data_IF_678650823025
#
_entry.id   IF_678650823025
#
_cell.length_a   1.000
_cell.length_b   1.000
_cell.length_c   1.000
_cell.angle_alpha   90.00
_cell.angle_beta   90.00
_cell.angle_gamma   90.00
#
_symmetry.space_group_name_H-M   'P 1'
#
loop_
_entity.id
_entity.type
_entity.pdbx_description
1 polymer ?
#
# COMPACT_ATOMS: atom_id res chain seq x y z
N UNK A 1 6.13 -33.24 -28.51
CA UNK A 1 5.73 -32.76 -27.28
C UNK A 1 5.72 -31.21 -27.15
N UNK A 2 4.98 -30.32 -27.29
CA UNK A 2 5.20 -28.83 -26.73
C UNK A 2 5.28 -28.68 -25.54
N UNK A 3 6.76 -28.25 -25.25
CA UNK A 3 7.13 -28.27 -24.07
C UNK A 3 6.59 -27.21 -23.60
N UNK A 4 5.53 -26.57 -22.76
CA UNK A 4 4.62 -25.81 -22.32
C UNK A 4 5.42 -25.13 -21.07
N UNK A 5 6.26 -23.71 -21.65
CA UNK A 5 6.80 -22.76 -20.81
C UNK A 5 5.95 -21.96 -20.12
N UNK A 6 5.79 -21.88 -18.89
CA UNK A 6 5.39 -21.38 -18.44
C UNK A 6 7.04 -19.68 -17.71
N UNK A 7 7.00 -18.59 -18.22
CA UNK A 7 7.98 -17.62 -17.39
C UNK A 7 7.45 -17.38 -16.41
N UNK A 8 8.38 -17.12 -15.31
CA UNK A 8 8.33 -16.42 -14.02
C UNK A 8 7.66 -15.18 -14.45
N UNK A 9 7.89 -14.38 -15.48
CA UNK A 9 7.65 -13.04 -15.95
C UNK A 9 7.51 -13.14 -17.23
N UNK A 10 6.59 -12.14 -18.00
CA UNK A 10 6.66 -11.48 -19.23
C UNK A 10 6.83 -9.81 -19.63
N UNK A 11 7.85 -9.19 -20.58
CA UNK A 11 8.13 -7.70 -20.77
C UNK A 11 6.29 -7.98 -20.81
N UNK A 12 5.94 -6.24 -20.13
CA UNK A 12 4.84 -5.17 -20.44
C UNK A 12 4.95 -4.15 -20.47
N UNK A 13 6.33 -3.77 -21.39
CA UNK A 13 6.80 -2.92 -21.48
C UNK A 13 6.74 -3.00 -23.13
N UNK A 14 6.35 -2.33 -24.17
CA UNK A 14 6.44 -1.76 -25.38
C UNK A 14 6.79 -0.60 -26.29
N UNK A 15 6.67 -0.40 -27.39
CA UNK A 15 7.54 0.56 -27.92
C UNK A 15 6.71 1.81 -27.40
N UNK A 16 5.02 1.63 -27.58
CA UNK A 16 4.51 2.71 -27.40
C UNK A 16 4.34 3.34 -26.20
N UNK A 17 4.48 2.75 -25.38
CA UNK A 17 4.99 3.19 -23.67
C UNK A 17 6.07 3.73 -23.82
N UNK A 18 7.17 3.28 -24.53
CA UNK A 18 8.46 4.42 -24.65
C UNK A 18 7.97 5.87 -25.01
N UNK A 19 7.69 5.58 -26.47
CA UNK A 19 7.48 6.44 -27.47
C UNK A 19 6.57 7.97 -26.48
N UNK A 20 5.47 7.24 -25.63
CA UNK A 20 4.90 8.28 -24.38
C UNK A 20 5.72 8.54 -23.86
N UNK A 21 6.15 7.80 -22.70
CA UNK A 21 7.29 8.70 -21.69
C UNK A 21 7.95 9.52 -22.18
N UNK A 22 8.82 9.79 -23.79
CA UNK A 22 9.76 10.59 -24.95
C UNK A 22 8.81 11.14 -25.16
N UNK A 23 7.70 11.61 -25.48
CA UNK A 23 6.60 12.76 -25.91
C UNK A 23 6.59 13.19 -24.40
N UNK A 24 5.93 13.02 -23.44
CA UNK A 24 5.54 13.36 -22.56
C UNK A 24 7.41 14.43 -21.74
N UNK A 25 8.14 13.83 -21.85
CA UNK A 25 9.48 14.43 -21.34
C UNK A 25 9.59 15.96 -22.31
N UNK A 26 9.66 15.62 -23.77
CA UNK A 26 9.88 16.51 -24.62
C UNK A 26 9.17 17.69 -24.50
N UNK A 27 8.10 17.67 -23.54
CA UNK A 27 7.16 18.76 -23.50
C UNK A 27 7.43 20.46 -22.99
N UNK A 28 7.43 21.54 -23.98
CA UNK A 28 7.95 22.83 -23.02
C UNK A 28 6.40 23.53 -22.40
N UNK A 29 6.93 23.97 -20.89
CA UNK A 29 8.04 23.85 -20.11
C UNK A 29 8.29 22.30 -19.81
N UNK A 30 9.74 22.00 -19.23
CA UNK A 30 9.82 19.95 -19.07
C UNK A 30 8.57 19.93 -18.01
N UNK A 31 8.07 18.95 -17.94
CA UNK A 31 7.02 18.47 -16.80
C UNK A 31 7.48 18.49 -15.73
N UNK A 32 6.80 18.48 -14.33
CA UNK A 32 7.03 18.26 -13.10
C UNK A 32 7.49 16.92 -13.14
N UNK A 33 8.40 16.04 -12.61
CA UNK A 33 8.55 14.49 -13.25
C UNK A 33 9.03 13.94 -11.34
N UNK A 34 8.37 14.41 -10.34
CA UNK A 34 8.03 13.51 -9.37
C UNK A 34 6.73 14.43 -8.37
N UNK A 35 6.20 13.30 -7.99
CA UNK A 35 5.01 13.94 -7.25
C UNK A 35 3.92 14.93 -8.19
N UNK A 36 4.08 15.20 -9.79
CA UNK A 36 3.61 15.81 -10.34
C UNK A 36 2.20 15.66 -10.50
N UNK A 37 1.12 16.42 -11.56
CA UNK A 37 0.10 16.44 -11.75
C UNK A 37 -0.41 15.05 -12.05
N UNK A 38 0.48 14.05 -13.22
CA UNK A 38 0.45 13.18 -14.04
C UNK A 38 0.30 11.70 -12.54
N UNK A 39 1.35 12.42 -11.66
CA UNK A 39 1.04 11.46 -10.32
C UNK A 39 -0.36 11.12 -9.88
N UNK A 40 -0.66 12.38 -9.74
CA UNK A 40 -2.08 12.54 -9.21
C UNK A 40 -3.12 12.11 -10.08
N UNK A 41 -2.92 12.26 -11.28
CA UNK A 41 -4.23 11.91 -12.65
C UNK A 41 -4.52 10.39 -11.94
N UNK A 42 -2.85 9.53 -12.34
CA UNK A 42 -2.85 8.33 -11.18
C UNK A 42 -3.46 7.48 -10.51
N UNK A 43 -3.39 8.61 -9.79
CA UNK A 43 -3.54 7.92 -8.12
C UNK A 43 -5.71 8.15 -8.48
N UNK A 44 -6.24 9.33 -9.05
CA UNK A 44 -7.33 9.46 -9.24
C UNK A 44 -7.92 8.16 -9.84
N UNK A 45 -7.20 7.81 -11.17
CA UNK A 45 -7.84 6.57 -12.21
C UNK A 45 -7.48 5.30 -11.20
N UNK A 46 -6.68 4.90 -10.38
CA UNK A 46 -6.39 3.78 -9.87
C UNK A 46 -7.74 3.69 -8.75
N UNK A 47 -7.84 5.12 -8.06
CA UNK A 47 -8.73 4.78 -7.21
C UNK A 47 -10.56 4.64 -7.16
N UNK A 48 -10.69 4.98 -8.56
CA UNK A 48 -12.15 4.94 -9.44
C UNK A 48 -11.91 3.50 -10.22
N UNK A 49 -10.98 2.93 -10.26
CA UNK A 49 -10.92 1.58 -10.94
C UNK A 49 -10.82 0.97 -10.05
N UNK A 50 -10.66 0.74 -8.67
CA UNK A 50 -10.41 -0.17 -7.45
C UNK A 50 -11.76 0.02 -6.44
N UNK A 51 -12.15 1.50 -6.78
CA UNK A 51 -13.40 1.95 -5.95
C UNK A 51 -12.81 2.27 -4.32
N UNK A 52 -11.96 2.93 -3.96
CA UNK A 52 -11.43 3.93 -2.88
C UNK A 52 -11.26 5.14 -3.17
N UNK A 53 -11.49 5.91 -2.35
CA UNK A 53 -11.28 7.34 -2.33
C UNK A 53 -10.17 8.28 -1.98
N UNK A 54 -9.07 7.67 -1.57
CA UNK A 54 -7.44 7.98 -1.30
C UNK A 54 -6.78 7.05 -1.81
N UNK A 55 -5.34 7.13 -2.96
CA UNK A 55 -4.82 6.83 -3.28
C UNK A 55 -3.23 7.44 -3.40
N UNK A 56 -2.44 6.66 -2.66
CA UNK A 56 -1.31 7.64 -2.92
C UNK A 56 -0.33 6.68 -3.54
N UNK A 57 0.43 6.83 -4.18
CA UNK A 57 1.64 6.77 -4.91
C UNK A 57 2.98 6.53 -4.42
N UNK A 58 3.56 5.62 -4.49
CA UNK A 58 5.04 5.66 -3.82
C UNK A 58 5.93 4.88 -4.34
N UNK A 59 7.91 4.88 -4.31
CA UNK A 59 8.51 4.55 -5.48
C UNK A 59 8.38 2.62 -5.03
N UNK A 60 7.68 2.64 -4.45
CA UNK A 60 7.83 0.39 -4.83
C UNK A 60 6.69 0.23 -3.89
N UNK A 61 5.99 -1.00 -4.46
CA UNK A 61 5.06 -2.51 -3.48
C UNK A 61 6.01 -2.29 -2.48
N UNK A 62 7.19 -2.53 -2.01
CA UNK A 62 7.81 -2.53 -0.74
C UNK A 62 7.42 -1.31 0.45
N UNK A 63 7.97 -0.12 -0.48
CA UNK A 63 7.70 0.93 0.50
C UNK A 63 6.01 1.34 0.54
N UNK A 64 5.42 0.60 -0.05
CA UNK A 64 3.60 0.69 0.29
C UNK A 64 3.70 0.06 1.72
N UNK A 65 4.07 -1.05 1.58
CA UNK A 65 3.88 -2.24 2.81
C UNK A 65 4.83 -1.23 3.66
N UNK A 66 5.59 -0.87 3.76
CA UNK A 66 6.29 -0.32 4.86
C UNK A 66 5.91 1.53 4.87
N UNK A 67 5.76 1.69 4.58
CA UNK A 67 4.52 3.44 4.84
C UNK A 67 3.80 2.78 5.59
N UNK A 68 2.72 2.00 4.62
CA UNK A 68 1.64 0.90 5.80
C UNK A 68 1.58 0.99 7.06
N UNK A 69 2.52 0.34 7.75
CA UNK A 69 2.76 -0.37 8.90
C UNK A 69 3.37 1.01 9.81
N UNK A 70 4.67 1.30 9.16
CA UNK A 70 5.16 3.08 9.29
C UNK A 70 4.01 3.72 10.17
N UNK A 71 2.49 4.14 9.19
CA UNK A 71 1.47 4.89 9.32
C UNK A 71 0.40 4.38 10.85
N UNK A 72 0.61 3.21 10.79
CA UNK A 72 0.04 2.31 11.90
C UNK A 72 0.22 2.77 13.38
N UNK A 73 1.75 3.09 13.44
CA UNK A 73 2.55 3.64 14.38
C UNK A 73 1.82 4.93 15.15
N UNK A 74 1.18 5.57 14.05
CA UNK A 74 0.75 6.98 14.25
C UNK A 74 -0.90 6.87 14.59
N UNK A 75 -1.61 5.43 15.13
CA UNK A 75 -2.77 4.98 15.44
C UNK A 75 -2.33 4.21 16.57
N UNK A 76 -0.94 3.35 16.89
CA UNK A 76 -1.30 2.61 18.00
C UNK A 76 0.48 2.38 18.01
N UNK A 77 1.18 3.14 19.51
CA UNK A 77 2.50 2.91 20.11
C UNK A 77 2.85 1.62 19.74
N UNK A 78 1.79 0.60 20.17
CA UNK A 78 2.91 -0.70 20.17
C UNK A 78 1.39 -1.99 19.36
N UNK A 79 1.81 -3.25 19.28
CA UNK A 79 1.40 -4.50 19.02
C UNK A 79 2.03 -5.32 18.00
N UNK A 80 0.80 -6.46 17.37
CA UNK A 80 1.18 -7.37 17.36
C UNK A 80 0.27 -7.35 15.67
N UNK A 81 1.00 -7.47 14.57
CA UNK A 81 0.50 -7.88 13.26
C UNK A 81 0.22 -9.35 13.03
N UNK A 82 -0.32 -9.86 12.41
CA UNK A 82 -0.36 -10.82 11.78
C UNK A 82 -0.32 -11.36 10.75
N UNK A 83 0.34 -11.75 9.73
CA UNK A 83 1.05 -12.34 8.77
C UNK A 83 1.36 -13.90 8.49
N UNK A 84 1.05 -13.78 7.22
CA UNK A 84 1.16 -15.39 6.73
C UNK A 84 2.53 -15.90 6.27
N UNK A 85 3.62 -16.72 6.80
CA UNK A 85 4.64 -17.02 6.49
C UNK A 85 4.73 -17.14 4.95
N UNK A 86 3.96 -17.79 3.92
CA UNK A 86 4.14 -17.04 2.66
C UNK A 86 3.42 -16.10 2.30
N UNK A 87 4.45 -15.14 1.81
CA UNK A 87 4.56 -13.79 1.73
C UNK A 87 5.54 -13.26 1.11
N UNK A 88 5.66 -11.92 0.71
CA UNK A 88 6.98 -11.38 0.02
C UNK A 88 7.39 -10.62 1.50
N UNK A 89 9.07 -10.73 1.24
CA UNK A 89 9.91 -10.22 2.67
C UNK A 89 9.99 -9.26 3.03
N UNK A 90 8.82 -8.02 2.01
CA UNK A 90 8.55 -6.66 2.69
C UNK A 90 7.22 -6.30 3.49
N UNK A 91 6.19 -7.23 3.59
CA UNK A 91 5.44 -7.55 4.46
C UNK A 91 6.32 -7.76 6.17
N UNK A 92 6.72 -8.63 5.65
CA UNK A 92 7.28 -9.09 7.39
C UNK A 92 8.47 -7.77 7.88
N UNK A 93 9.35 -7.26 6.97
CA UNK A 93 10.50 -6.46 7.42
C UNK A 93 9.31 -5.11 7.71
N UNK A 94 8.71 -4.62 7.00
CA UNK A 94 7.39 -3.04 7.38
C UNK A 94 7.70 -3.63 8.81
N UNK A 95 6.71 -4.78 9.45
CA UNK A 95 6.38 -5.03 10.51
C UNK A 95 7.82 -5.14 11.57
N UNK A 96 8.53 -5.32 11.55
CA UNK A 96 9.87 -5.42 12.08
C UNK A 96 10.65 -3.53 12.19
N UNK A 97 11.14 -3.21 11.27
CA UNK A 97 11.27 -1.58 11.02
C UNK A 97 10.65 -0.61 11.51
N UNK A 98 9.25 -0.79 11.96
CA UNK A 98 8.08 0.02 12.47
C UNK A 98 8.19 -0.61 13.93
N UNK A 99 8.40 -1.79 14.36
CA UNK A 99 8.60 -2.13 15.86
C UNK A 99 7.49 -2.72 16.42
N UNK A 100 6.69 -3.29 15.28
CA UNK A 100 5.64 -3.95 15.66
C UNK A 100 5.58 -5.70 15.46
N UNK A 101 5.42 -6.54 16.64
CA UNK A 101 5.76 -7.70 16.80
C UNK A 101 4.78 -8.44 15.53
N UNK A 102 6.15 -9.08 14.63
CA UNK A 102 5.03 -10.04 13.46
C UNK A 102 4.80 -11.23 14.25
N UNK A 103 3.39 -11.64 13.75
CA UNK A 103 2.84 -13.03 14.65
C UNK A 103 2.80 -14.20 13.30
N UNK A 104 3.17 -15.17 13.10
CA UNK A 104 2.89 -15.74 12.22
C UNK A 104 1.53 -16.94 11.78
N UNK A 105 1.01 -16.85 11.47
CA UNK A 105 -0.37 -17.67 11.11
C UNK A 105 0.13 -18.57 10.18
N UNK A 106 -0.18 -20.06 10.31
CA UNK A 106 0.28 -20.41 9.26
C UNK A 106 -1.06 -20.78 8.37
N UNK A 107 -0.83 -21.31 6.82
CA UNK A 107 -1.91 -21.05 5.81
C UNK A 107 -2.62 -22.36 5.60
N UNK A 108 -3.52 -21.82 5.08
CA UNK A 108 -4.37 -22.81 4.10
C UNK A 108 -4.35 -23.30 2.61
N UNK A 109 -4.15 -24.64 2.88
CA UNK A 109 -3.40 -24.98 0.92
C UNK A 109 -4.56 -24.74 0.29
N UNK A 110 -5.72 -24.64 0.29
CA UNK A 110 -6.41 -24.21 -0.90
C UNK A 110 -7.27 -23.23 -1.25
N UNK A 111 -6.65 -22.09 -0.57
CA UNK A 111 -6.51 -20.92 -1.11
C UNK A 111 -5.38 -19.57 -0.91
N UNK A 112 -4.06 -20.80 -0.04
CA UNK A 112 -3.14 -20.18 0.27
C UNK A 112 -2.95 -19.14 1.13
N UNK A 113 -4.34 -18.62 1.84
CA UNK A 113 -4.55 -17.45 2.94
C UNK A 113 -4.44 -18.17 4.38
N UNK A 114 -4.98 -17.27 5.11
CA UNK A 114 -5.00 -18.05 6.65
C UNK A 114 -6.14 -19.18 6.97
N UNK A 115 -5.19 -20.14 7.73
CA UNK A 115 -6.06 -21.13 8.37
C UNK A 115 -6.47 -20.43 9.31
N UNK A 116 -7.80 -19.87 8.88
CA UNK A 116 -8.49 -19.18 9.72
C UNK A 116 -8.95 -19.78 11.70
N UNK A 117 -9.09 -21.77 11.62
CA UNK A 117 -8.86 -21.82 13.28
C UNK A 117 -7.71 -21.56 13.70
N UNK A 118 -6.66 -21.39 13.00
CA UNK A 118 -5.12 -21.01 13.55
C UNK A 118 -5.05 -19.41 13.88
N UNK A 119 -5.50 -18.97 12.91
CA UNK A 119 -5.73 -17.37 13.15
C UNK A 119 -6.73 -16.94 14.31
N UNK A 120 -7.68 -17.42 14.89
CA UNK A 120 -8.51 -17.31 15.78
C UNK A 120 -7.83 -17.28 17.81
N UNK A 121 -6.75 -18.70 17.19
CA UNK A 121 -6.05 -18.70 18.49
C UNK A 121 -4.66 -17.52 18.67
N UNK A 122 -4.63 -16.97 17.81
CA UNK A 122 -3.80 -16.04 17.66
C UNK A 122 -3.21 -14.81 18.02
N UNK A 123 -4.97 -14.35 17.83
CA UNK A 123 -5.79 -12.80 18.20
C UNK A 123 -5.98 -12.82 19.84
N UNK A 124 -4.97 -11.32 19.96
CA UNK A 124 -4.70 -10.87 21.56
C UNK A 124 -5.11 -9.67 22.10
N UNK A 125 -5.22 -8.93 22.48
CA UNK A 125 -5.78 -7.62 22.66
C UNK A 125 -4.51 -6.77 22.43
N UNK A 126 -3.61 -7.33 21.93
CA UNK A 126 -2.29 -6.56 21.37
C UNK A 126 -2.14 -6.66 19.95
N UNK A 127 -3.12 -7.36 19.27
CA UNK A 127 -3.26 -7.61 17.73
C UNK A 127 -3.77 -5.88 17.15
N UNK A 128 -3.38 -5.89 16.30
CA UNK A 128 -3.03 -4.64 15.80
C UNK A 128 -4.18 -4.54 14.15
N UNK A 129 -3.43 -5.66 13.40
CA UNK A 129 -3.50 -5.49 12.08
C UNK A 129 -3.64 -6.70 11.49
N UNK A 130 -4.33 -7.43 10.77
CA UNK A 130 -4.18 -8.86 10.06
C UNK A 130 -3.63 -8.47 8.70
N UNK A 131 -2.41 -8.50 8.18
CA UNK A 131 -1.41 -8.31 6.82
C UNK A 131 -1.84 -9.92 6.03
N UNK A 132 -3.10 -9.82 5.21
CA UNK A 132 -3.63 -10.39 3.98
C UNK A 132 -2.25 -10.67 2.89
N UNK A 133 -1.62 -11.55 2.52
CA UNK A 133 -0.88 -11.29 1.11
C UNK A 133 -2.16 -12.04 0.32
N UNK A 134 -2.05 -11.61 -1.34
CA UNK A 134 -3.04 -12.22 -2.00
C UNK A 134 -2.29 -13.08 -3.12
N UNK A 135 -1.87 -14.16 -2.94
CA UNK A 135 -0.34 -14.83 -3.61
C UNK A 135 -1.11 -14.93 -4.79
N UNK A 136 -0.41 -15.03 -6.25
CA UNK A 136 -0.48 -15.03 -7.81
C UNK A 136 -1.29 -14.96 -7.91
N UNK A 137 -2.30 -14.18 -7.53
CA UNK A 137 -3.35 -13.72 -7.91
C UNK A 137 -5.24 -14.60 -7.37
N UNK A 138 -4.63 -15.27 -6.49
CA UNK A 138 -5.44 -15.89 -5.54
C UNK A 138 -6.25 -14.90 -4.84
N UNK A 139 -7.73 -15.04 -4.48
CA UNK A 139 -8.23 -14.29 -3.67
C UNK A 139 -8.28 -15.43 -2.13
N UNK A 140 -7.42 -14.19 -1.27
CA UNK A 140 -7.00 -14.63 -0.10
C UNK A 140 -8.67 -14.28 1.48
N UNK A 141 -9.28 -13.54 0.28
CA UNK A 141 -10.53 -12.77 1.38
C UNK A 141 -11.70 -14.03 1.53
N UNK A 142 -12.50 -13.84 2.57
CA UNK A 142 -13.34 -14.84 3.07
C UNK A 142 -14.77 -14.17 3.84
N UNK A 143 -15.81 -14.77 4.11
CA UNK A 143 -16.87 -13.65 4.49
C UNK A 143 -16.05 -13.75 6.32
N UNK A 144 -15.75 -15.04 6.60
CA UNK A 144 -15.02 -15.57 7.86
C UNK A 144 -14.02 -14.21 8.70
N UNK A 145 -13.27 -14.30 7.87
CA UNK A 145 -11.92 -13.37 7.96
C UNK A 145 -12.12 -11.99 8.01
N UNK A 146 -13.24 -11.47 6.94
CA UNK A 146 -13.67 -9.90 7.27
C UNK A 146 -14.17 -10.37 8.58
N UNK A 147 -15.00 -11.18 9.10
CA UNK A 147 -15.75 -10.90 10.65
C UNK A 147 -15.23 -11.07 11.20
N UNK A 148 -14.02 -11.69 11.52
CA UNK A 148 -12.91 -11.73 12.14
C UNK A 148 -12.22 -10.80 12.48
N UNK A 149 -11.74 -9.86 11.78
CA UNK A 149 -11.43 -8.80 11.88
C UNK A 149 -12.18 -7.54 12.29
N UNK A 150 -13.61 -7.37 11.89
CA UNK A 150 -14.76 -6.60 12.24
C UNK A 150 -15.06 -6.63 13.98
N UNK A 151 -15.24 -8.31 14.36
CA UNK A 151 -15.49 -8.32 15.81
C UNK A 151 -14.62 -7.92 16.57
N UNK A 152 -13.19 -8.31 16.18
CA UNK A 152 -12.01 -7.89 17.74
C UNK A 152 -11.32 -6.16 16.66
N UNK A 153 -11.89 -5.81 16.36
CA UNK A 153 -12.05 -4.16 15.67
C UNK A 153 -10.38 -4.06 15.34
N UNK A 154 -9.92 -5.07 14.27
CA UNK A 154 -8.79 -5.09 13.81
C UNK A 154 -8.47 -4.70 12.70
N UNK A 155 -7.32 -4.10 12.10
CA UNK A 155 -7.32 -3.59 10.44
C UNK A 155 -7.18 -4.98 9.84
N UNK A 156 -7.20 -4.94 8.64
CA UNK A 156 -7.12 -5.84 7.71
C UNK A 156 -5.99 -4.60 6.55
N UNK A 157 -5.47 -5.20 6.32
CA UNK A 157 -4.02 -5.06 5.52
C UNK A 157 -3.93 -5.90 4.45
N UNK A 158 -4.53 -5.53 2.71
CA UNK A 158 -4.18 -6.61 2.17
C UNK A 158 -3.27 -5.71 0.82
N UNK A 159 -2.08 -6.94 0.97
CA UNK A 159 -1.36 -7.07 0.27
C UNK A 159 -1.76 -7.97 -1.75
N UNK A 160 -1.79 -6.48 -2.61
CA UNK A 160 -2.05 -7.53 -3.46
C UNK A 160 -1.36 -7.23 -4.93
N UNK A 161 0.22 -7.03 -3.89
CA UNK A 161 1.13 -6.69 -5.26
C UNK A 161 1.37 -7.62 -6.46
N UNK A 162 0.66 -9.28 -5.64
CA UNK A 162 0.45 -10.07 -7.27
C UNK A 162 -1.09 -10.11 -8.01
N UNK A 163 -1.74 -9.45 -7.63
CA UNK A 163 -3.38 -9.80 -7.36
C UNK A 163 -3.97 -8.58 -8.15
N UNK A 164 -3.52 -7.51 -8.96
CA UNK A 164 -4.38 -6.49 -9.77
C UNK A 164 -5.59 -7.37 -10.41
N UNK A 165 -6.47 -6.71 -10.43
CA UNK A 165 -7.73 -7.23 -11.00
C UNK A 165 -8.68 -8.55 -10.37
N UNK A 166 -8.06 -9.06 -9.36
CA UNK A 166 -8.37 -10.17 -8.66
C UNK A 166 -10.13 -9.84 -7.31
N UNK A 167 -10.92 -10.35 -8.00
CA UNK A 167 -11.69 -10.23 -7.50
C UNK A 167 -12.76 -11.34 -6.24
N UNK A 168 -13.25 -10.39 -5.23
CA UNK A 168 -14.08 -11.54 -4.22
C UNK A 168 -15.84 -10.73 -4.14
N UNK A 169 -16.29 -11.77 -3.88
CA UNK A 169 -18.16 -11.29 -4.54
C UNK A 169 -18.27 -10.64 -5.42
N UNK A 170 -17.56 -9.99 -6.56
CA UNK A 170 -17.72 -9.08 -7.88
C UNK A 170 -17.12 -7.62 -6.94
N UNK A 171 -16.40 -7.35 -6.32
CA UNK A 171 -15.47 -6.32 -5.90
C UNK A 171 -13.69 -6.77 -6.30
N UNK A 172 -12.91 -5.86 -6.20
CA UNK A 172 -11.76 -5.80 -6.59
C UNK A 172 -11.25 -6.03 -5.12
N UNK A 173 -10.49 -6.91 -5.00
CA UNK A 173 -9.37 -7.07 -3.65
C UNK A 173 -8.60 -6.09 -3.65
N UNK A 174 -8.59 -5.97 -2.11
CA UNK A 174 -7.67 -4.37 -2.68
C UNK A 174 -8.68 -3.17 -2.24
N UNK A 175 -10.36 -2.97 -2.17
CA UNK A 175 -11.16 -2.63 -1.62
C UNK A 175 -11.99 -3.10 -0.23
N UNK A 176 -11.02 -4.10 0.01
CA UNK A 176 -12.37 -4.53 1.65
C UNK A 176 -11.59 -4.08 3.02
N UNK A 177 -10.20 -4.00 3.11
CA UNK A 177 -9.42 -4.06 3.85
C UNK A 177 -9.35 -2.23 4.42
N UNK A 178 -8.56 -1.96 5.89
CA UNK A 178 -8.77 -0.56 5.86
C UNK A 178 -7.87 -0.29 5.02
N UNK A 179 -6.55 -0.77 4.49
CA UNK A 179 -5.90 -0.09 3.34
C UNK A 179 -5.68 -1.64 2.91
N UNK A 180 -5.02 -0.96 1.48
CA UNK A 180 -4.22 -1.80 0.65
C UNK A 180 -2.99 -0.99 -0.25
N UNK A 181 -1.89 -2.28 -0.82
CA UNK A 181 -0.88 -1.87 -1.07
C UNK A 181 -1.30 -2.72 -2.28
N UNK A 182 -0.04 -2.21 -3.43
CA UNK A 182 0.34 -2.19 -5.10
C UNK A 182 1.29 -2.21 -5.05
N UNK A 183 1.96 -3.12 -5.81
CA UNK A 183 3.02 -2.59 -6.72
C UNK A 183 3.03 -2.70 -8.20
N UNK A 184 3.88 -1.47 -9.03
CA UNK A 184 4.33 -1.72 -10.09
C UNK A 184 5.38 -1.64 -11.01
N UNK A 185 6.10 -3.10 -9.71
CA UNK A 185 7.35 -3.34 -10.16
C UNK A 185 7.19 -4.15 -11.56
N UNK A 186 8.62 -3.90 -12.94
CA UNK A 186 8.13 -4.71 -13.70
C UNK A 186 7.72 -5.90 -14.37
N UNK A 187 8.07 -6.70 -13.44
CA UNK A 187 7.27 -7.87 -13.51
C UNK A 187 5.78 -8.41 -13.00
N UNK A 188 5.18 -7.23 -12.39
CA UNK A 188 3.91 -7.65 -12.09
C UNK A 188 3.01 -7.37 -13.24
N UNK A 189 1.93 -7.32 -13.34
CA UNK A 189 0.46 -7.01 -14.27
C UNK A 189 0.38 -5.68 -14.57
N UNK A 190 0.75 -4.96 -14.21
CA UNK A 190 1.10 -3.29 -14.74
C UNK A 190 2.41 -2.76 -14.01
N UNK A 191 3.03 -2.24 -14.98
CA UNK A 191 4.73 -1.63 -14.94
C UNK A 191 4.62 -0.36 -14.51
N UNK A 192 4.91 0.67 -13.66
CA UNK A 192 5.97 1.76 -14.11
C UNK A 192 7.44 1.71 -13.72
N UNK A 193 7.66 0.42 -14.05
CA UNK A 193 9.45 0.31 -14.00
C UNK A 193 9.09 0.01 -12.87
N UNK A 194 9.22 0.84 -11.54
CA UNK A 194 9.79 1.02 -9.96
C UNK A 194 8.12 1.59 -9.54
N UNK A 195 7.51 0.96 -9.13
CA UNK A 195 6.23 1.81 -8.55
C UNK A 195 5.07 0.89 -7.14
N UNK A 196 4.86 1.59 -6.67
CA UNK A 196 3.44 1.39 -5.68
C UNK A 196 2.42 2.35 -4.94
N UNK A 197 1.37 1.79 -5.04
CA UNK A 197 -0.17 2.63 -4.34
C UNK A 197 -0.67 2.23 -2.82
N UNK A 198 -0.75 2.80 -2.14
CA UNK A 198 -1.64 2.67 -1.00
C UNK A 198 -3.00 3.40 -1.19
N UNK A 199 -3.79 2.49 -0.93
CA UNK A 199 -5.03 3.15 -0.60
C UNK A 199 -5.84 2.55 0.01
N UNK A 200 -6.76 3.37 0.70
CA UNK A 200 -7.76 3.60 1.83
C UNK A 200 -8.70 4.10 1.37
N UNK A 201 -9.86 4.11 2.45
CA UNK A 201 -11.20 5.08 2.38
C UNK A 201 -11.08 5.67 3.72
N UNK A 202 -9.92 5.53 4.66
CA UNK A 202 -9.89 6.55 6.11
C UNK A 202 -9.30 7.91 5.32
N UNK A 203 -9.35 8.79 5.48
CA UNK A 203 -8.64 10.63 5.57
C UNK A 203 -7.53 10.58 6.41
N UNK A 204 -7.77 10.31 7.82
CA UNK A 204 -7.08 10.79 8.49
C UNK A 204 -5.43 9.68 8.38
N UNK A 205 -6.08 8.40 7.82
CA UNK A 205 -4.58 7.53 7.70
C UNK A 205 -4.04 7.99 6.55
N UNK A 206 -4.92 8.30 5.42
CA UNK A 206 -4.36 8.75 4.33
C UNK A 206 -3.39 10.31 4.71
N UNK A 207 -3.42 10.87 5.28
CA UNK A 207 -3.07 12.54 5.53
C UNK A 207 -1.70 12.17 6.66
N UNK A 208 -1.66 11.09 7.13
CA UNK A 208 -0.70 10.40 7.96
C UNK A 208 0.53 9.97 6.79
N UNK A 209 0.28 8.96 5.93
CA UNK A 209 0.96 8.36 4.90
C UNK A 209 1.27 9.45 3.80
N UNK A 210 0.31 10.55 3.97
CA UNK A 210 1.29 11.72 2.89
C UNK A 210 2.39 12.28 3.59
N UNK A 211 2.09 12.55 4.97
CA UNK A 211 3.58 13.39 5.31
C UNK A 211 4.33 12.25 5.63
N UNK A 212 4.40 11.03 5.72
CA UNK A 212 5.35 10.20 6.32
C UNK A 212 5.65 9.92 4.90
N UNK A 213 5.15 9.78 3.57
CA UNK A 213 5.97 9.54 2.48
C UNK A 213 7.36 10.42 2.03
N UNK A 214 6.90 11.53 2.83
CA UNK A 214 7.83 12.79 2.34
C UNK A 214 8.68 13.40 3.86
N UNK A 215 9.23 12.32 4.13
CA UNK A 215 10.31 12.68 5.14
C UNK A 215 9.26 12.65 6.55
N UNK A 216 7.97 12.63 6.75
CA UNK A 216 6.82 12.81 7.73
C UNK A 216 6.42 14.13 8.04
N UNK A 217 7.25 15.34 6.77
CA UNK A 217 6.52 16.45 7.12
C UNK A 217 5.05 17.00 6.70
N UNK A 218 4.56 17.92 7.89
CA UNK A 218 2.87 17.70 7.82
C UNK A 218 2.67 19.04 6.42
N UNK A 219 3.72 19.78 5.97
CA UNK A 219 3.32 20.50 5.00
C UNK A 219 2.53 19.45 3.60
N UNK A 220 2.90 18.55 3.71
CA UNK A 220 2.46 17.68 2.33
C UNK A 220 0.71 17.05 2.80
N UNK A 221 0.64 17.15 4.16
CA UNK A 221 -0.84 16.97 4.05
C UNK A 221 -1.81 18.14 3.29
N UNK A 222 -3.07 17.57 3.00
CA UNK A 222 -3.73 18.50 1.99
C UNK A 222 -5.11 18.74 2.90
N UNK A 223 -5.27 18.22 3.77
CA UNK A 223 -6.66 18.33 5.02
C UNK A 223 -5.82 19.46 6.12
N UNK A 224 -6.39 20.94 5.68
CA UNK A 224 -5.78 21.77 6.45
C UNK A 224 -5.89 21.96 8.16
N UNK A 225 -7.38 21.51 8.07
CA UNK A 225 -7.79 21.54 9.55
C UNK A 225 -7.05 20.28 10.23
N UNK A 226 -6.97 19.23 9.91
CA UNK A 226 -5.64 18.12 10.65
C UNK A 226 -4.27 19.08 10.51
N UNK A 227 -3.83 19.73 9.50
CA UNK A 227 -2.73 20.21 9.57
C UNK A 227 -2.33 21.79 10.65
N UNK A 228 -3.34 22.21 10.55
CA UNK A 228 -3.13 23.62 11.12
C UNK A 228 -3.53 23.11 12.89
N UNK A 229 -4.18 22.12 13.54
CA UNK A 229 -4.32 21.36 15.03
C UNK A 229 -2.93 21.15 15.44
N UNK A 230 -2.06 20.38 14.72
CA UNK A 230 -0.41 20.12 14.66
C UNK A 230 0.72 21.45 14.81
N UNK A 231 0.10 22.62 13.83
CA UNK A 231 0.86 23.87 13.90
C UNK A 231 0.75 24.79 15.42
N UNK A 232 -0.70 24.52 15.49
CA UNK A 232 -1.10 24.93 16.79
C UNK A 232 -0.67 24.47 18.13
N UNK A 233 -0.64 23.27 18.62
CA UNK A 233 -0.16 22.36 19.33
C UNK A 233 1.42 22.53 18.88
N UNK A 234 2.21 22.86 18.61
CA UNK A 234 3.49 23.16 18.27
C UNK A 234 3.87 24.86 18.05
N UNK A 235 3.79 25.91 18.56
CA UNK A 235 3.73 27.53 18.03
C UNK A 235 4.86 27.69 18.05
N UNK A 236 6.14 26.92 18.73
CA UNK A 236 7.59 27.54 18.64
C UNK A 236 8.24 26.82 17.88
N UNK A 237 7.36 25.98 16.74
CA UNK A 237 8.03 25.16 15.81
C UNK A 237 8.24 26.11 14.48
N UNK A 238 8.91 26.12 13.34
CA UNK A 238 8.31 26.49 12.17
C UNK A 238 7.53 25.49 11.46
N UNK A 239 6.33 26.31 11.07
CA UNK A 239 5.36 25.75 10.49
C UNK A 239 5.63 24.68 9.27
N UNK A 240 6.42 25.09 8.35
CA UNK A 240 7.10 24.29 7.53
C UNK A 240 8.45 23.32 7.58
N UNK A 241 8.71 22.92 8.75
CA UNK A 241 9.10 21.96 9.16
C UNK A 241 8.69 21.17 10.39
N UNK A 242 7.95 21.47 10.63
CA UNK A 242 7.20 20.47 11.49
C UNK A 242 7.20 18.48 10.89
N UNK A 243 7.48 18.07 11.96
CA UNK A 243 7.54 16.77 11.01
C UNK A 243 7.01 15.51 12.59
N UNK A 244 6.00 14.97 11.76
CA UNK A 244 5.15 13.65 13.02
C UNK A 244 6.01 13.00 13.15
N UNK A 245 6.97 12.36 12.61
CA UNK A 245 7.65 11.60 13.08
C UNK A 245 9.08 11.11 12.17
N UNK A 246 10.29 11.14 12.10
CA UNK A 246 10.98 10.37 11.17
C UNK A 246 10.99 9.30 10.47
N UNK A 247 10.84 9.49 9.22
CA UNK A 247 10.56 8.77 7.72
C UNK A 247 11.56 9.07 6.69
N UNK A 248 11.56 8.00 5.76
CA UNK A 248 12.05 8.52 4.54
C UNK A 248 11.45 9.01 3.34
N UNK A 249 12.21 9.39 2.66
CA UNK A 249 11.79 9.28 1.29
C UNK A 249 10.96 8.52 0.15
N UNK A 250 9.75 8.19 0.42
CA UNK A 250 8.98 7.39 -0.59
C UNK A 250 8.03 8.11 -1.89
N UNK A 251 8.78 9.06 -2.61
CA UNK A 251 8.39 9.52 -3.26
C UNK A 251 8.06 8.60 -4.41
N UNK A 252 7.43 8.50 -5.50
CA UNK A 252 7.33 8.44 -6.48
C UNK A 252 7.88 9.42 -7.74
N UNK A 253 9.02 8.76 -8.98
CA UNK A 253 9.37 9.82 -9.96
C UNK A 253 8.13 9.04 -11.23
N UNK A 254 7.57 10.22 -11.98
CA UNK A 254 6.68 9.90 -13.07
C UNK A 254 7.74 8.87 -14.44
N UNK A 255 7.63 7.81 -14.27
CA UNK A 255 8.42 7.11 -15.48
C UNK A 255 7.34 6.36 -16.03
N UNK A 256 5.74 6.22 -16.03
CA UNK A 256 5.20 5.42 -16.38
C UNK A 256 3.56 5.90 -15.90
N UNK A 257 2.82 6.44 -17.51
CA UNK A 257 1.57 6.78 -16.35
C UNK A 257 0.61 7.02 -17.77
N UNK A 258 0.10 6.15 -18.17
CA UNK A 258 -0.66 5.84 -19.16
C UNK A 258 -2.05 4.98 -18.70
#
# INVERSE_FOLDING_TARGET
MNNFYLPLMEDNIDREDVNTLINFLNQTPIPKLTNGPKVVEFENAWGQWLGTKYNLMVNSGASANELTILALNELYEDGEVILPPLTWISDVSSVIFSEFTPVFCDINLKNLSFDLEKLKKLITPKTRAIFLTHVLGINGLTDELLNICKENNIHLIEDVCESHGTTFKGKKVGSYGFVSNFSFYFAHHMSTIEGGIICTNDERFYQICRALRSHGMIREMTNESMRNEIINNNPDLNKDFIFLRPSHNFRSAIMHLQ
#
